data_IF_108913302156
#
_entry.id   IF_108913302156
#
_cell.length_a   1.000
_cell.length_b   1.000
_cell.length_c   1.000
_cell.angle_alpha   90.00
_cell.angle_beta   90.00
_cell.angle_gamma   90.00
#
_symmetry.space_group_name_H-M   'P 1'
#
loop_
_entity.id
_entity.type
_entity.pdbx_description
1 polymer ?
#
# COMPACT_ATOMS: atom_id res chain seq x y z
N UNK A 1 -26.75 8.67 1.38
CA UNK A 1 -26.44 6.98 1.59
C UNK A 1 -25.40 6.50 0.86
N UNK A 2 -24.05 6.54 1.31
CA UNK A 2 -22.56 5.72 0.90
C UNK A 2 -22.84 4.25 0.56
N UNK A 3 -23.19 4.01 -0.70
CA UNK A 3 -22.89 2.58 -1.38
C UNK A 3 -22.35 1.83 -0.07
N UNK A 4 -22.47 0.70 0.54
CA UNK A 4 -21.87 -0.09 1.17
C UNK A 4 -20.84 -0.56 0.39
N UNK A 5 -19.63 -0.59 0.36
CA UNK A 5 -18.14 -1.12 -0.28
C UNK A 5 -18.51 -2.67 -0.12
N UNK A 6 -18.83 -3.54 -0.89
CA UNK A 6 -19.07 -4.81 -0.88
C UNK A 6 -17.56 -5.84 -0.64
N UNK A 7 -17.20 -5.05 -0.74
CA UNK A 7 -15.69 -5.76 -0.11
C UNK A 7 -15.51 -6.19 1.36
N UNK A 8 -15.35 -6.83 1.72
CA UNK A 8 -15.24 -7.28 3.16
C UNK A 8 -13.15 -7.04 3.60
N UNK A 9 -13.00 -6.24 3.55
CA UNK A 9 -11.65 -5.34 3.39
C UNK A 9 -11.37 -6.41 5.02
N UNK A 10 -9.91 -7.18 4.99
CA UNK A 10 -9.61 -7.54 6.82
C UNK A 10 -10.71 -8.98 6.37
N UNK A 11 -11.72 -9.30 6.27
CA UNK A 11 -11.52 -10.70 6.52
C UNK A 11 -11.35 -11.92 5.34
N UNK A 12 -10.77 -11.12 3.77
CA UNK A 12 -10.37 -11.90 2.87
C UNK A 12 -8.40 -12.17 3.74
N UNK A 13 -8.05 -13.67 2.86
CA UNK A 13 -6.64 -13.42 3.26
C UNK A 13 -6.65 -12.49 1.76
N UNK A 14 -5.58 -11.28 2.22
CA UNK A 14 -4.54 -11.01 1.37
C UNK A 14 -4.20 -12.10 0.47
N UNK A 15 -3.83 -11.68 -0.78
CA UNK A 15 -2.81 -12.13 -1.36
C UNK A 15 -1.56 -12.08 -0.82
N UNK A 16 -0.64 -12.84 -0.42
CA UNK A 16 0.56 -12.75 -0.48
C UNK A 16 1.21 -13.00 -1.45
N UNK A 17 0.90 -12.36 -2.22
CA UNK A 17 2.05 -12.50 -3.42
C UNK A 17 3.73 -11.84 -4.14
N UNK A 18 4.34 -12.11 -4.32
CA UNK A 18 5.76 -11.39 -4.48
C UNK A 18 5.63 -9.86 -4.58
N UNK A 19 4.55 -9.86 -5.44
CA UNK A 19 4.43 -8.29 -5.75
C UNK A 19 4.23 -7.65 -4.59
N UNK A 20 3.07 -7.24 -3.60
CA UNK A 20 2.87 -7.54 -2.21
C UNK A 20 4.05 -7.12 -1.41
N UNK A 21 4.80 -8.47 -1.38
CA UNK A 21 5.79 -8.69 -0.41
C UNK A 21 7.83 -7.60 -0.73
N UNK A 22 7.53 -7.54 -2.16
CA UNK A 22 8.03 -6.48 -2.63
C UNK A 22 7.69 -4.87 -2.45
N UNK A 23 6.73 -4.89 -2.98
CA UNK A 23 5.96 -3.50 -2.27
C UNK A 23 6.27 -3.10 -0.66
N UNK A 24 5.70 -4.09 0.06
CA UNK A 24 6.15 -3.57 1.63
C UNK A 24 7.64 -3.36 1.72
N UNK A 25 8.46 -4.30 1.59
CA UNK A 25 10.00 -3.91 1.05
C UNK A 25 10.36 -3.15 0.80
N UNK A 26 9.88 -2.03 -0.41
CA UNK A 26 10.23 -1.27 -0.33
C UNK A 26 9.31 0.18 0.70
N UNK A 27 8.88 0.55 0.93
CA UNK A 27 8.20 1.05 1.94
C UNK A 27 9.23 1.12 2.97
N UNK A 28 9.03 -0.03 3.53
CA UNK A 28 10.02 -0.54 4.82
C UNK A 28 11.80 0.31 4.63
N UNK A 29 12.30 0.07 3.25
CA UNK A 29 13.48 0.42 3.11
C UNK A 29 13.47 2.05 3.21
N UNK A 30 12.50 2.86 2.49
CA UNK A 30 12.62 4.24 2.43
C UNK A 30 12.17 4.67 3.71
N UNK A 31 11.44 3.82 5.22
CA UNK A 31 11.57 4.20 6.50
C UNK A 31 12.62 3.87 6.91
N UNK A 32 13.64 3.18 6.60
CA UNK A 32 15.27 3.07 7.25
C UNK A 32 15.89 4.31 7.62
N UNK A 33 15.53 5.78 6.90
CA UNK A 33 16.20 6.76 6.92
C UNK A 33 15.19 7.78 8.07
N UNK A 34 13.91 7.00 8.85
CA UNK A 34 13.71 7.55 9.95
C UNK A 34 14.55 7.37 11.11
N UNK A 35 14.29 7.94 11.83
CA UNK A 35 15.32 7.85 13.55
C UNK A 35 14.35 6.92 14.36
N UNK A 36 15.12 5.94 14.80
CA UNK A 36 14.41 4.44 15.79
C UNK A 36 13.72 5.36 16.72
N UNK A 37 12.42 4.38 17.13
CA UNK A 37 11.76 5.03 17.69
C UNK A 37 10.77 5.81 17.68
N UNK A 38 10.61 6.57 16.28
CA UNK A 38 9.77 7.22 15.65
C UNK A 38 8.30 6.19 15.46
N UNK A 39 7.45 7.39 15.83
CA UNK A 39 5.94 7.34 15.76
C UNK A 39 5.38 7.29 14.34
N UNK A 40 4.84 6.00 14.04
CA UNK A 40 4.50 5.82 12.60
C UNK A 40 3.29 5.51 12.51
N UNK A 41 1.93 5.96 11.68
CA UNK A 41 0.84 5.51 10.86
C UNK A 41 1.02 4.90 10.19
N UNK A 42 0.31 3.26 10.18
CA UNK A 42 0.62 2.89 8.98
C UNK A 42 -1.33 2.71 8.76
N UNK A 43 -1.40 3.75 7.72
CA UNK A 43 -2.59 4.14 6.95
C UNK A 43 -2.95 3.31 6.21
N UNK A 44 -4.58 2.37 6.54
CA UNK A 44 -5.14 1.70 5.60
C UNK A 44 -4.34 -0.08 6.06
N UNK A 45 -3.71 0.06 7.64
CA UNK A 45 -3.11 -1.20 7.92
C UNK A 45 -3.79 -2.39 7.23
N UNK A 46 -4.80 -2.79 6.93
CA UNK A 46 -5.11 -4.10 6.46
C UNK A 46 -4.82 -5.24 7.66
N UNK A 47 -4.20 -6.37 7.41
CA UNK A 47 -3.68 -7.24 8.40
C UNK A 47 -2.58 -7.16 9.07
N UNK A 48 -1.98 -5.52 8.85
CA UNK A 48 -1.15 -5.17 9.53
C UNK A 48 0.62 -5.66 9.26
N UNK A 49 0.68 -6.30 8.15
CA UNK A 49 1.88 -7.06 7.87
C UNK A 49 3.26 -5.68 7.88
N UNK A 50 3.28 -4.50 7.15
CA UNK A 50 3.51 -3.67 6.69
C UNK A 50 3.88 -3.11 8.66
N UNK A 51 2.89 -2.69 9.24
CA UNK A 51 3.27 -2.18 11.01
C UNK A 51 4.03 -3.15 11.64
N UNK A 52 3.68 -4.75 11.26
CA UNK A 52 4.98 -5.71 11.61
C UNK A 52 6.22 -5.81 11.80
N UNK A 53 6.28 -5.06 10.24
CA UNK A 53 7.73 -5.10 9.67
C UNK A 53 8.15 -3.62 10.15
N UNK A 54 7.62 -2.48 10.03
CA UNK A 54 8.03 -1.35 10.88
C UNK A 54 8.00 -1.60 12.53
N UNK A 55 7.59 -2.09 13.07
CA UNK A 55 7.74 -2.46 14.58
C UNK A 55 8.77 -3.03 14.76
N UNK A 56 8.81 -4.40 14.16
CA UNK A 56 10.69 -5.39 14.25
C UNK A 56 11.65 -4.66 13.87
N UNK A 57 11.37 -3.11 13.49
CA UNK A 57 12.64 -2.19 13.04
C UNK A 57 13.15 -1.18 14.68
N UNK A 58 11.66 -1.59 15.31
CA UNK A 58 11.66 -0.63 16.15
C UNK A 58 11.00 1.03 16.40
N UNK A 59 9.89 0.80 15.63
CA UNK A 59 9.57 2.17 15.51
C UNK A 59 8.14 1.56 16.28
N UNK A 60 7.44 2.90 16.61
CA UNK A 60 6.16 2.54 17.24
C UNK A 60 5.05 3.02 16.37
N UNK A 61 4.32 1.88 16.22
CA UNK A 61 3.57 1.83 15.21
C UNK A 61 2.16 2.15 15.88
N UNK A 62 1.42 2.33 15.22
CA UNK A 62 -0.20 2.53 15.20
C UNK A 62 -0.99 2.41 13.84
N UNK A 63 -1.61 1.39 13.61
CA UNK A 63 -2.44 1.11 12.27
C UNK A 63 -4.06 1.50 12.80
N UNK A 64 -4.28 2.13 11.59
CA UNK A 64 -5.44 2.57 11.00
C UNK A 64 -6.28 1.71 9.83
N UNK A 65 -7.44 1.42 9.71
CA UNK A 65 -8.02 0.82 8.97
C UNK A 65 -9.49 1.59 8.74
N UNK A 66 -10.28 1.57 8.07
CA UNK A 66 -11.69 1.41 7.85
C UNK A 66 -12.34 0.24 8.39
N UNK A 67 -12.14 -0.94 8.18
CA UNK A 67 -12.73 -2.38 8.47
C UNK A 67 -12.59 -2.12 9.70
N UNK A 68 -13.78 -2.86 10.70
CA UNK A 68 -13.36 -2.95 12.25
C UNK A 68 -12.32 -4.39 12.25
N UNK A 69 -12.71 -5.37 11.40
CA UNK A 69 -12.21 -6.95 11.33
C UNK A 69 -10.69 -6.84 10.80
N UNK A 70 -10.22 -6.26 10.06
CA UNK A 70 -8.94 -5.47 10.18
C UNK A 70 -7.91 -4.56 10.73
N UNK A 71 -8.73 -3.81 11.89
CA UNK A 71 -8.07 -3.17 13.38
C UNK A 71 -8.01 -4.38 14.19
N UNK A 72 -9.20 -5.01 14.35
CA UNK A 72 -9.23 -6.33 15.34
C UNK A 72 -7.81 -7.41 15.03
N UNK A 73 -7.69 -7.70 14.00
CA UNK A 73 -6.45 -8.35 13.69
C UNK A 73 -4.93 -7.82 13.93
N UNK A 74 -5.14 -6.47 13.26
CA UNK A 74 -3.43 -5.76 14.08
C UNK A 74 -3.54 -6.20 15.54
N UNK A 75 -4.24 -5.51 16.33
CA UNK A 75 -4.54 -6.02 17.41
C UNK A 75 -4.20 -7.28 18.18
N UNK A 76 -4.69 -8.59 17.41
CA UNK A 76 -5.17 -9.44 18.13
C UNK A 76 -3.81 -10.34 17.66
N UNK A 77 -3.03 -10.02 16.26
CA UNK A 77 -2.41 -10.80 15.19
C UNK A 77 -0.76 -10.47 15.51
N UNK A 78 -0.54 -9.31 15.25
CA UNK A 78 0.17 -8.18 15.08
C UNK A 78 0.86 -7.75 16.71
N UNK A 79 -0.29 -7.59 17.74
CA UNK A 79 -0.23 -6.99 19.22
C UNK A 79 0.18 -6.05 18.89
N UNK A 80 -0.27 -4.75 18.23
CA UNK A 80 0.15 -3.24 18.07
C UNK A 80 -0.83 -2.90 18.22
N UNK A 81 -0.61 -1.16 18.57
CA UNK A 81 -2.12 -0.88 18.32
C UNK A 81 -2.99 -0.41 17.15
N UNK A 82 -4.39 -0.62 17.06
CA UNK A 82 -4.87 -0.05 16.00
C UNK A 82 -6.25 0.83 16.23
N UNK A 83 -6.93 1.84 14.91
CA UNK A 83 -7.74 2.12 15.33
C UNK A 83 -8.81 2.09 14.02
N UNK A 84 -9.82 2.16 13.99
CA UNK A 84 -10.73 2.04 12.88
C UNK A 84 -10.78 3.52 12.76
N UNK A 85 -10.69 4.14 11.85
CA UNK A 85 -11.21 5.36 11.03
C UNK A 85 -11.03 4.97 9.60
N UNK A 86 -11.70 6.36 9.39
CA UNK A 86 -11.40 7.19 7.69
C UNK A 86 -10.13 7.86 7.51
N UNK A 87 -9.34 7.77 5.90
CA UNK A 87 -8.33 8.35 5.90
C UNK A 87 -7.90 9.55 5.74
N UNK A 88 -9.72 9.94 5.21
CA UNK A 88 -9.98 11.08 5.09
C UNK A 88 -10.56 11.92 6.28
N UNK A 89 -10.31 11.39 7.23
CA UNK A 89 -11.24 12.20 8.29
C UNK A 89 -10.45 11.10 9.78
N UNK A 90 -9.10 11.41 10.06
CA UNK A 90 -8.52 10.41 11.09
C UNK A 90 -8.43 10.82 12.36
N UNK A 91 -9.01 10.37 13.41
CA UNK A 91 -9.15 10.10 15.19
C UNK A 91 -8.39 10.78 15.76
N UNK A 92 -6.99 11.07 14.80
CA UNK A 92 -5.42 11.72 15.54
C UNK A 92 -5.30 13.34 16.13
N UNK A 93 -4.79 13.82 16.73
CA UNK A 93 -4.39 15.12 16.49
C UNK A 93 -3.27 15.36 15.57
N UNK A 94 -3.15 16.59 15.59
CA UNK A 94 -2.39 17.26 14.87
C UNK A 94 -1.10 17.43 14.88
N UNK A 95 -0.26 16.50 14.17
CA UNK A 95 1.30 16.47 14.09
C UNK A 95 1.68 15.31 15.67
N UNK A 96 1.20 14.29 15.52
CA UNK A 96 1.16 13.42 16.38
C UNK A 96 2.35 12.40 15.73
N UNK A 97 2.63 12.53 14.12
CA UNK A 97 3.29 10.84 13.96
C UNK A 97 4.31 11.96 13.34
N UNK A 98 5.84 10.90 13.66
CA UNK A 98 6.67 10.92 12.41
C UNK A 98 6.94 11.13 11.24
N UNK A 99 6.59 9.73 11.13
CA UNK A 99 5.78 9.55 9.47
C UNK A 99 4.40 9.02 9.03
N UNK A 100 3.99 8.90 8.14
CA UNK A 100 2.59 8.16 7.93
C UNK A 100 3.37 7.30 6.40
N UNK A 101 2.80 6.08 6.47
CA UNK A 101 2.65 4.93 5.33
C UNK A 101 1.61 4.49 5.05
N UNK A 102 1.35 4.13 3.84
CA UNK A 102 0.76 3.32 3.07
C UNK A 102 0.31 3.16 1.77
N UNK A 103 -0.01 2.01 1.81
CA UNK A 103 0.05 1.25 -0.03
C UNK A 103 -0.06 0.84 -0.42
N UNK A 104 -1.20 1.51 -1.72
CA UNK A 104 -2.14 0.94 -2.20
C UNK A 104 -3.65 0.91 -1.95
N UNK A 105 -3.71 2.34 -1.40
CA UNK A 105 -5.26 3.01 -0.60
C UNK A 105 -5.77 3.92 -1.55
N UNK A 106 -4.82 5.27 -2.02
CA UNK A 106 -5.41 6.32 -2.33
C UNK A 106 -6.06 6.15 -3.66
N UNK A 107 -6.06 4.97 -4.21
CA UNK A 107 -6.72 4.54 -5.43
C UNK A 107 -8.08 4.43 -5.14
N UNK A 108 -8.00 3.66 -3.65
CA UNK A 108 -9.50 3.09 -3.68
C UNK A 108 -10.31 4.46 -2.84
N UNK A 109 -10.17 5.44 -2.52
CA UNK A 109 -10.57 6.51 -2.04
C UNK A 109 -11.31 7.43 -3.28
N UNK A 110 -12.62 8.13 -2.78
CA UNK A 110 -13.09 8.72 -3.88
C UNK A 110 -12.83 9.99 -3.74
N UNK A 111 -12.51 10.97 -2.21
CA UNK A 111 -11.75 11.81 -1.80
C UNK A 111 -10.19 11.52 -1.40
N UNK A 112 -9.38 11.62 -2.51
CA UNK A 112 -8.17 11.23 -2.08
C UNK A 112 -7.24 12.53 -1.29
N UNK A 113 -7.61 13.15 -1.96
CA UNK A 113 -7.00 15.30 -1.93
C UNK A 113 -6.96 15.36 -0.34
N UNK A 114 -8.68 15.03 0.09
CA UNK A 114 -9.11 14.79 1.41
C UNK A 114 -8.09 14.31 2.58
N UNK A 115 -7.40 12.63 2.08
CA UNK A 115 -6.81 11.78 2.51
C UNK A 115 -5.41 12.97 2.66
N UNK A 116 -4.96 12.95 1.44
CA UNK A 116 -3.36 13.77 1.82
C UNK A 116 -3.64 14.74 2.84
N UNK A 117 -4.28 15.75 2.93
CA UNK A 117 -4.55 16.95 3.98
C UNK A 117 -4.29 16.17 5.03
N UNK A 118 -5.20 15.41 5.62
CA UNK A 118 -5.25 14.84 6.51
C UNK A 118 -3.83 13.93 7.29
N UNK A 119 -3.47 13.12 6.40
CA UNK A 119 -1.64 12.81 6.22
C UNK A 119 -1.05 13.89 6.40
N UNK A 120 -1.33 15.18 6.07
CA UNK A 120 -0.16 16.34 6.58
C UNK A 120 -0.79 16.57 7.92
N UNK A 121 -1.98 17.07 8.33
CA UNK A 121 -2.59 17.46 9.55
C UNK A 121 -1.92 16.71 10.60
N UNK A 122 -2.49 15.14 10.41
CA UNK A 122 -1.35 14.30 11.68
C UNK A 122 0.45 14.13 11.47
N UNK A 123 0.50 14.56 10.57
CA UNK A 123 2.31 14.35 10.34
C UNK A 123 2.87 15.82 10.68
N UNK A 124 3.66 15.58 11.44
CA UNK A 124 4.82 17.31 12.29
C UNK A 124 5.58 17.45 11.06
N UNK A 125 5.64 18.59 11.89
CA UNK A 125 6.65 19.27 10.87
C UNK A 125 8.16 18.88 10.61
N UNK A 126 8.47 18.81 9.89
CA UNK A 126 9.93 17.78 9.25
C UNK A 126 9.49 16.07 9.22
N UNK A 127 8.18 16.14 9.31
CA UNK A 127 8.09 14.48 9.31
C UNK A 127 7.33 14.03 8.19
N UNK A 128 7.81 12.82 7.78
CA UNK A 128 7.70 12.00 6.16
C UNK A 128 6.42 11.55 6.32
N UNK A 129 6.40 11.17 4.59
CA UNK A 129 4.88 10.78 4.09
C UNK A 129 5.47 9.09 3.28
N UNK A 130 5.43 8.22 3.13
CA UNK A 130 5.68 6.89 2.44
C UNK A 130 4.37 6.56 1.70
N UNK A 131 4.34 6.72 0.61
CA UNK A 131 3.20 5.95 -0.24
C UNK A 131 3.46 5.38 -1.43
N UNK A 132 2.75 3.86 -1.68
CA UNK A 132 2.53 3.40 -2.63
C UNK A 132 0.91 3.39 -4.05
N UNK A 133 1.44 3.87 -4.85
CA UNK A 133 -0.02 3.97 -5.35
C UNK A 133 0.37 3.07 -6.91
N UNK A 134 -0.98 2.43 -7.65
CA UNK A 134 -0.75 1.81 -9.01
C UNK A 134 -0.70 3.11 -10.01
N UNK A 135 0.40 2.85 -10.87
CA UNK A 135 0.51 3.80 -11.93
C UNK A 135 0.04 3.75 -13.10
N UNK A 136 -0.19 4.89 -13.86
CA UNK A 136 -0.40 4.67 -15.63
C UNK A 136 -1.68 4.04 -15.78
N UNK A 137 -2.77 5.70 -16.12
CA UNK A 137 -3.98 5.45 -16.45
C UNK A 137 -3.85 4.01 -17.17
N UNK A 138 -2.97 4.27 -18.88
CA UNK A 138 -3.25 3.31 -19.65
C UNK A 138 -2.55 1.32 -18.94
N UNK A 139 -2.25 1.19 -18.10
CA UNK A 139 -2.31 0.27 -17.46
C UNK A 139 -3.32 -0.12 -16.96
N UNK A 140 -4.81 0.35 -16.88
CA UNK A 140 -5.69 0.05 -16.61
C UNK A 140 -6.46 -1.39 -17.11
N UNK A 141 -6.62 -2.49 -15.96
CA UNK A 141 -7.03 -4.04 -16.18
C UNK A 141 -8.21 -4.24 -15.51
N UNK A 142 -8.98 -5.62 -15.90
CA UNK A 142 -9.48 -6.12 -14.77
C UNK A 142 -8.81 -6.43 -13.67
N UNK A 143 -7.83 -6.20 -13.34
CA UNK A 143 -7.15 -6.53 -11.73
C UNK A 143 -7.69 -5.14 -10.80
N UNK A 144 -7.56 -3.91 -11.91
CA UNK A 144 -8.57 -2.59 -11.59
C UNK A 144 -9.61 -2.49 -10.89
N UNK A 145 -10.39 -3.71 -11.65
CA UNK A 145 -12.10 -3.80 -11.45
C UNK A 145 -12.42 -4.32 -10.47
N UNK A 146 -11.07 -5.54 -10.30
CA UNK A 146 -11.48 -6.62 -9.34
C UNK A 146 -11.56 -5.84 -7.78
N UNK A 147 -10.47 -5.17 -7.86
CA UNK A 147 -9.58 -4.73 -6.58
C UNK A 147 -10.59 -3.33 -6.42
N UNK A 148 -11.70 -2.72 -7.15
CA UNK A 148 -12.51 -1.53 -7.05
C UNK A 148 -11.63 -0.51 -6.98
N UNK A 149 -10.42 -0.41 -7.88
CA UNK A 149 -9.52 1.02 -7.78
C UNK A 149 -10.77 1.73 -8.78
N UNK A 150 -10.45 3.24 -8.21
CA UNK A 150 -10.97 4.51 -8.92
C UNK A 150 -10.52 5.46 -10.05
N UNK A 151 -8.79 4.98 -9.61
CA UNK A 151 -7.98 5.71 -10.44
C UNK A 151 -6.89 5.19 -10.39
N UNK A 152 -5.45 5.52 -10.76
CA UNK A 152 -4.07 4.85 -10.91
C UNK A 152 -3.56 6.28 -11.97
N UNK A 153 -2.34 6.95 -11.22
CA UNK A 153 -1.94 7.97 -10.95
C UNK A 153 -0.61 8.13 -12.02
N UNK A 154 -0.80 9.38 -12.43
CA UNK A 154 0.70 9.92 -12.93
C UNK A 154 1.84 10.79 -11.77
N UNK A 155 2.74 10.25 -12.52
CA UNK A 155 3.50 10.91 -11.05
C UNK A 155 3.88 12.56 -10.81
N UNK A 156 3.17 13.17 -12.21
CA UNK A 156 2.80 14.26 -11.82
C UNK A 156 1.50 14.61 -10.83
N UNK A 157 0.02 13.58 -11.18
CA UNK A 157 -0.97 14.06 -10.37
C UNK A 157 -0.87 13.62 -9.08
N UNK A 158 -0.08 12.67 -8.77
CA UNK A 158 0.95 12.17 -6.94
C UNK A 158 1.74 13.56 -6.62
N UNK A 159 2.17 13.78 -6.90
CA UNK A 159 3.46 14.96 -6.70
C UNK A 159 2.46 15.91 -6.61
N UNK A 160 1.99 16.67 -7.08
CA UNK A 160 0.59 17.73 -7.36
C UNK A 160 -0.19 17.51 -6.04
N UNK A 161 -0.98 16.56 -5.81
CA UNK A 161 -1.49 16.42 -5.07
C UNK A 161 -0.70 16.39 -3.23
N UNK A 162 0.15 15.59 -3.22
CA UNK A 162 1.41 16.01 -1.97
C UNK A 162 1.43 17.42 -1.78
N UNK A 163 1.93 18.25 -2.83
CA UNK A 163 2.54 19.32 -2.61
C UNK A 163 1.72 20.32 -2.24
N UNK A 164 -0.06 20.22 -3.04
CA UNK A 164 -0.90 20.54 -2.28
C UNK A 164 -1.50 20.59 -0.99
N UNK A 165 -1.01 19.55 -0.51
CA UNK A 165 -0.84 19.27 0.96
C UNK A 165 0.07 19.43 1.96
N UNK A 166 0.76 20.65 1.28
CA UNK A 166 1.77 21.22 1.99
C UNK A 166 3.10 20.41 2.13
N UNK A 167 3.79 19.05 1.34
CA UNK A 167 4.70 18.25 1.37
C UNK A 167 5.76 19.17 0.45
N UNK A 168 7.00 18.62 0.79
CA UNK A 168 7.66 19.13 -0.65
C UNK A 168 8.35 17.60 -0.69
N UNK A 169 8.64 17.30 -1.82
CA UNK A 169 8.32 16.16 -2.41
C UNK A 169 10.19 15.61 -2.72
N UNK A 170 10.65 14.78 -1.69
CA UNK A 170 12.01 14.33 -1.87
C UNK A 170 11.89 13.29 -3.08
N UNK A 171 11.71 12.06 -3.34
CA UNK A 171 11.08 11.21 -4.17
C UNK A 171 9.87 10.62 -4.48
N UNK A 172 9.86 10.63 -6.28
CA UNK A 172 8.40 9.99 -6.73
C UNK A 172 9.40 9.58 -7.89
N UNK A 173 9.07 8.02 -7.64
CA UNK A 173 10.09 7.12 -8.73
C UNK A 173 9.29 6.15 -9.74
N UNK A 174 9.05 5.68 -10.44
CA UNK A 174 8.42 4.64 -10.56
C UNK A 174 9.05 3.45 -10.36
N UNK A 175 8.43 1.89 -9.79
CA UNK A 175 8.57 0.47 -9.69
C UNK A 175 7.76 -0.27 -10.42
N UNK A 176 8.77 -1.41 -10.83
CA UNK A 176 8.01 -2.62 -10.84
C UNK A 176 8.29 -2.90 -13.17
N UNK A 177 9.64 -2.14 -13.69
CA UNK A 177 9.77 -1.98 -14.41
C UNK A 177 10.99 -2.78 -14.86
N UNK A 178 11.55 -3.97 -15.78
CA UNK A 178 10.42 -4.34 -16.76
C UNK A 178 9.37 -5.87 -16.07
N UNK A 179 10.13 -6.48 -14.77
CA UNK A 179 10.27 -7.87 -14.69
C UNK A 179 8.71 -8.00 -13.19
N UNK A 180 8.34 -6.87 -12.81
CA UNK A 180 7.06 -7.15 -12.04
C UNK A 180 5.99 -6.55 -13.24
N UNK A 181 6.21 -5.48 -14.10
CA UNK A 181 5.07 -5.71 -15.28
C UNK A 181 5.03 -6.94 -16.08
N UNK A 182 6.07 -7.46 -16.29
CA UNK A 182 6.02 -8.80 -16.92
C UNK A 182 5.11 -9.96 -16.43
N UNK A 183 5.36 -9.68 -14.85
CA UNK A 183 4.71 -10.97 -14.05
C UNK A 183 3.43 -10.54 -14.09
N UNK A 184 2.74 -9.15 -13.64
CA UNK A 184 1.48 -8.97 -13.71
C UNK A 184 1.02 -9.18 -15.24
N UNK A 185 1.44 -8.69 -16.53
CA UNK A 185 0.97 -9.15 -17.94
C UNK A 185 0.50 -11.13 -17.84
N UNK A 186 1.72 -11.48 -17.63
CA UNK A 186 1.61 -12.99 -17.74
C UNK A 186 0.87 -13.86 -17.48
N UNK A 187 0.89 -13.42 -16.00
CA UNK A 187 0.41 -13.99 -14.42
C UNK A 187 -0.92 -13.75 -13.60
N UNK A 188 -0.25 -12.24 -13.74
CA UNK A 188 -2.00 -11.59 -12.46
C UNK A 188 -2.74 -11.62 -13.60
N UNK A 189 -2.50 -10.64 -14.62
CA UNK A 189 -3.96 -10.49 -15.54
C UNK A 189 -4.84 -11.81 -16.30
N UNK A 190 -4.18 -12.75 -16.38
CA UNK A 190 -4.85 -13.81 -17.12
C UNK A 190 -5.92 -14.82 -15.95
N UNK A 191 -5.38 -14.53 -14.89
CA UNK A 191 -5.50 -14.98 -13.76
C UNK A 191 -7.16 -14.71 -13.22
N UNK A 192 -6.94 -12.83 -13.28
CA UNK A 192 -7.58 -12.21 -12.92
C UNK A 192 -8.86 -11.94 -13.69
N UNK A 193 -8.98 -12.52 -14.70
CA UNK A 193 -9.93 -12.32 -16.31
C UNK A 193 -10.64 -13.66 -15.97
N UNK A 194 -10.16 -14.86 -15.48
CA UNK A 194 -10.85 -15.60 -15.27
C UNK A 194 -12.03 -15.49 -14.08
N UNK A 195 -11.55 -14.54 -13.37
CA UNK A 195 -12.12 -15.09 -12.29
C UNK A 195 -13.28 -13.75 -12.22
N UNK A 196 -14.85 -14.50 -11.95
CA UNK A 196 -15.69 -13.83 -12.42
C UNK A 196 -16.32 -13.68 -10.35
N UNK A 197 -17.06 -11.94 -10.34
CA UNK A 197 -16.83 -11.46 -8.84
C UNK A 197 -17.96 -12.68 -7.72
N UNK A 198 -18.44 -13.51 -8.62
CA UNK A 198 -19.16 -14.65 -7.99
C UNK A 198 -18.28 -15.82 -8.17
N UNK A 199 -17.05 -15.83 -8.26
CA UNK A 199 -16.45 -17.55 -7.94
C UNK A 199 -15.39 -16.85 -6.53
N UNK A 200 -15.13 -16.19 -5.95
CA UNK A 200 -14.52 -15.90 -5.00
C UNK A 200 -14.82 -16.59 -3.68
N UNK A 201 -15.87 -16.61 -3.33
CA UNK A 201 -16.38 -17.49 -1.98
C UNK A 201 -15.88 -18.54 -2.50
N UNK A 202 -15.54 -19.62 -3.29
CA UNK A 202 -15.65 -20.88 -3.18
C UNK A 202 -14.50 -21.75 -3.97
N UNK A 203 -13.42 -20.85 -3.97
CA UNK A 203 -12.67 -20.70 -5.23
C UNK A 203 -11.01 -21.71 -4.39
N UNK A 204 -11.34 -23.10 -4.69
CA UNK A 204 -9.73 -24.10 -4.67
C UNK A 204 -8.57 -23.66 -5.59
N UNK A 205 -8.67 -22.79 -6.40
CA UNK A 205 -7.33 -21.94 -7.28
C UNK A 205 -6.49 -21.10 -6.09
N UNK A 206 -7.87 -20.46 -5.23
CA UNK A 206 -7.20 -19.22 -4.35
C UNK A 206 -6.16 -20.19 -3.40
N UNK A 207 -6.95 -21.55 -3.03
CA UNK A 207 -5.90 -22.23 -1.77
C UNK A 207 -4.59 -22.15 -2.43
N UNK A 208 -5.06 -22.81 -3.97
CA UNK A 208 -3.41 -23.40 -4.29
C UNK A 208 -2.31 -22.26 -4.18
N UNK A 209 -2.98 -21.14 -5.05
CA UNK A 209 -1.80 -19.61 -5.00
C UNK A 209 -2.03 -19.15 -3.60
N UNK A 210 -2.53 -19.16 -2.97
CA UNK A 210 -2.09 -18.67 -0.86
C UNK A 210 -1.22 -20.13 -0.68
N UNK A 211 -1.31 -21.44 -1.21
CA UNK A 211 -0.37 -22.53 -0.56
C UNK A 211 1.11 -22.06 -1.13
N UNK A 212 1.32 -21.62 -2.66
CA UNK A 212 2.21 -21.15 -3.18
C UNK A 212 2.93 -20.05 -2.61
N UNK A 213 2.44 -19.04 -2.11
CA UNK A 213 2.37 -17.70 -1.66
C UNK A 213 3.14 -18.57 0.03
N UNK A 214 2.42 -19.12 0.42
CA UNK A 214 3.28 -19.77 1.59
C UNK A 214 4.63 -20.26 1.98
N UNK A 215 4.91 -20.68 0.47
CA UNK A 215 6.40 -20.75 0.52
C UNK A 215 7.61 -19.83 0.56
N UNK A 216 7.63 -19.32 1.99
CA UNK A 216 9.39 -18.42 2.25
C UNK A 216 9.86 -18.20 1.45
N UNK A 217 10.86 -19.09 1.02
CA UNK A 217 11.59 -19.79 0.09
C UNK A 217 11.48 -19.38 -1.34
N UNK A 218 10.35 -19.45 -2.23
CA UNK A 218 9.80 -18.93 -3.17
C UNK A 218 9.54 -17.74 -3.35
N UNK A 219 8.83 -17.30 -2.60
CA UNK A 219 8.61 -15.48 -2.40
C UNK A 219 9.37 -15.23 -2.50
N UNK A 220 10.79 -15.72 -1.26
CA UNK A 220 12.02 -14.42 -1.37
C UNK A 220 12.96 -14.67 -2.55
N UNK A 221 12.74 -15.42 -3.18
CA UNK A 221 13.23 -15.63 -4.49
C UNK A 221 13.19 -14.98 -5.72
N UNK A 222 11.48 -15.15 -6.17
CA UNK A 222 10.82 -14.44 -6.74
C UNK A 222 11.16 -12.59 -6.27
N UNK A 223 11.22 -12.27 -5.20
CA UNK A 223 11.40 -10.85 -4.63
C UNK A 223 12.82 -10.55 -5.18
N UNK A 224 13.67 -11.62 -5.09
CA UNK A 224 15.25 -11.15 -5.23
C UNK A 224 15.18 -10.53 -6.73
N UNK A 225 14.04 -11.55 -7.84
CA UNK A 225 13.81 -11.29 -9.43
C UNK A 225 13.81 -10.06 -9.70
N UNK A 226 12.52 -9.63 -8.65
CA UNK A 226 11.85 -8.39 -9.15
C UNK A 226 12.93 -7.17 -8.44
N UNK A 227 13.86 -7.25 -7.29
CA UNK A 227 14.48 -6.53 -7.00
C UNK A 227 15.99 -6.00 -8.67
N UNK A 228 15.89 -6.92 -9.54
CA UNK A 228 16.89 -6.59 -10.54
C UNK A 228 15.84 -5.05 -11.36
N UNK A 229 14.81 -4.81 -11.00
CA UNK A 229 13.57 -3.68 -11.79
C UNK A 229 14.33 -2.32 -10.89
N UNK A 230 15.13 -2.68 -10.29
CA UNK A 230 16.23 -1.50 -9.86
C UNK A 230 16.78 -0.46 -10.57
N UNK A 231 17.64 -1.22 -11.30
CA UNK A 231 18.41 -1.29 -12.33
C UNK A 231 17.81 -0.11 -12.95
N UNK A 232 16.68 -0.47 -13.40
CA UNK A 232 15.68 0.53 -14.66
C UNK A 232 15.04 1.41 -13.41
N UNK A 233 15.40 1.73 -12.73
CA UNK A 233 14.79 2.81 -11.99
C UNK A 233 14.89 4.10 -12.25
N UNK A 234 15.63 4.46 -13.36
CA UNK A 234 15.59 5.54 -14.10
C UNK A 234 14.81 5.92 -15.39
N UNK A 235 14.42 4.71 -15.62
CA UNK A 235 12.81 4.47 -16.71
C UNK A 235 11.83 5.35 -16.18
N UNK A 236 11.05 6.36 -16.65
CA UNK A 236 9.88 6.79 -15.52
C UNK A 236 8.83 6.14 -16.61
N UNK A 237 8.81 4.93 -16.10
CA UNK A 237 7.44 3.80 -16.65
C UNK A 237 7.85 2.53 -15.46
N UNK A 238 6.50 1.97 -14.90
CA UNK A 238 6.07 1.34 -14.42
C UNK A 238 5.00 0.78 -13.74
N UNK A 239 4.61 -0.27 -13.43
CA UNK A 239 3.07 -0.42 -12.92
C UNK A 239 2.56 0.19 -11.08
N UNK A 240 3.62 0.91 -10.43
CA UNK A 240 3.81 1.14 -9.66
C UNK A 240 4.18 2.88 -9.31
N UNK A 241 4.00 3.95 -8.41
CA UNK A 241 4.70 4.72 -7.96
C UNK A 241 5.19 4.14 -6.81
N UNK A 242 6.12 5.15 -6.45
CA UNK A 242 6.73 5.46 -4.92
C UNK A 242 6.92 6.64 -4.61
N UNK A 243 6.49 7.01 -3.34
CA UNK A 243 6.44 8.92 -2.61
C UNK A 243 6.73 8.77 -1.88
N UNK A 244 8.17 9.40 -1.39
CA UNK A 244 8.56 9.98 -0.36
C UNK A 244 8.52 11.44 0.24
N UNK A 245 7.71 12.16 0.79
CA UNK A 245 7.80 13.43 1.09
C UNK A 245 7.29 14.01 2.17
N UNK A 246 8.58 15.13 2.38
CA UNK A 246 8.87 15.74 3.86
C UNK A 246 7.99 17.14 4.03
N UNK A 247 7.08 17.13 5.51
CA UNK A 247 6.59 18.10 5.73
C UNK A 247 7.12 19.38 6.11
N UNK A 248 7.84 20.43 5.91
CA UNK A 248 8.46 21.67 6.23
C UNK A 248 8.22 21.57 7.10
#
# INVERSE_FOLDING_TARGET
MTEAHTHAWGSQPEMFGPRHEHRLGMIVREAEALPRGSRVLDGAAGLGQLAQRLSGRGYRVVGIDYSIDAALHVRRSAGLPAVVGDLTRMPFRSGVFDAVTTGETLEHLDDDRAAANEIARVVRSGGTVIATVPALQMLWSSSDDYYEHRRRYSRGALTEMFRRAGFAIAKASFWGFPIVLLYDTLFLLPMNKRRSRRDIADDRGLKSVARAGRSRWLVRAVRAVFSIDRVFSWIPFGPGLLLVARKP
#
